data_IF_187114902798
#
_entry.id   IF_187114902798
#
_cell.length_a   1.000
_cell.length_b   1.000
_cell.length_c   1.000
_cell.angle_alpha   90.00
_cell.angle_beta   90.00
_cell.angle_gamma   90.00
#
_symmetry.space_group_name_H-M   'P 1'
#
loop_
_entity.id
_entity.type
_entity.pdbx_description
1 polymer ?
#
# COMPACT_ATOMS: atom_id res chain seq x y z
N UNK A 1 -6.53 4.73 15.59
CA UNK A 1 -7.45 3.78 16.74
C UNK A 1 -9.02 3.09 16.47
N UNK A 2 -8.87 2.04 16.34
CA UNK A 2 -10.58 1.81 16.02
C UNK A 2 -10.63 1.38 17.87
N UNK A 3 -11.53 2.24 18.33
CA UNK A 3 -12.00 2.34 19.60
C UNK A 3 -13.34 2.14 19.72
N UNK A 4 -14.41 2.71 18.58
CA UNK A 4 -15.54 2.84 18.80
C UNK A 4 -16.53 1.94 17.89
N UNK A 5 -17.40 0.88 18.56
CA UNK A 5 -18.23 -0.24 18.25
C UNK A 5 -19.40 0.95 17.33
N UNK A 6 -19.38 2.56 16.90
CA UNK A 6 -20.49 3.01 16.16
C UNK A 6 -19.48 4.33 15.11
N UNK A 7 -19.64 3.93 13.88
CA UNK A 7 -19.24 5.65 13.33
C UNK A 7 -20.12 6.65 13.64
N UNK A 8 -20.07 7.77 13.19
CA UNK A 8 -21.10 8.77 13.05
C UNK A 8 -21.82 8.83 12.16
N UNK A 9 -23.37 8.77 11.92
CA UNK A 9 -24.19 9.04 10.91
C UNK A 9 -23.51 9.57 10.14
N UNK A 10 -24.03 9.38 8.64
CA UNK A 10 -23.25 9.88 7.11
C UNK A 10 -24.36 10.59 7.12
N UNK A 11 -24.63 12.20 7.52
CA UNK A 11 -25.19 13.01 6.43
C UNK A 11 -24.41 14.49 6.42
N UNK A 12 -23.79 13.55 5.21
CA UNK A 12 -22.69 14.76 4.44
C UNK A 12 -21.44 14.75 3.46
N UNK A 13 -21.69 13.39 3.57
CA UNK A 13 -20.64 12.47 2.82
C UNK A 13 -21.09 12.30 1.21
N UNK A 14 -22.18 11.92 1.25
CA UNK A 14 -23.10 11.79 -0.15
C UNK A 14 -22.37 11.86 -1.62
N UNK A 15 -22.48 13.03 -1.80
CA UNK A 15 -21.96 13.56 -3.41
C UNK A 15 -20.59 13.25 -3.44
N UNK A 16 -19.59 13.35 -2.69
CA UNK A 16 -18.77 12.95 -2.74
C UNK A 16 -18.29 11.50 -3.06
N UNK A 17 -18.96 10.36 -2.83
CA UNK A 17 -18.76 9.14 -2.48
C UNK A 17 -19.46 8.78 -4.14
N UNK A 18 -20.90 9.41 -4.72
CA UNK A 18 -21.09 8.94 -5.53
C UNK A 18 -19.90 9.83 -6.78
N UNK A 19 -19.36 10.72 -6.79
CA UNK A 19 -18.50 11.05 -7.64
C UNK A 19 -17.26 10.08 -7.59
N UNK A 20 -16.86 9.59 -7.02
CA UNK A 20 -15.80 8.54 -6.55
C UNK A 20 -16.03 7.38 -7.19
N UNK A 21 -17.40 6.73 -6.87
CA UNK A 21 -17.95 5.50 -7.73
C UNK A 21 -17.79 5.52 -9.02
N UNK A 22 -18.45 6.93 -10.13
CA UNK A 22 -18.88 7.22 -10.85
C UNK A 22 -17.51 7.46 -11.93
N UNK A 23 -16.30 7.64 -11.53
CA UNK A 23 -15.18 7.28 -12.06
C UNK A 23 -14.45 6.30 -11.74
N UNK A 24 -14.76 5.38 -10.96
CA UNK A 24 -13.91 4.06 -10.83
C UNK A 24 -15.14 3.22 -11.91
N UNK A 25 -16.36 3.64 -11.65
CA UNK A 25 -17.03 2.39 -12.52
C UNK A 25 -16.31 2.71 -13.77
N UNK A 26 -16.03 3.70 -14.05
CA UNK A 26 -15.29 3.77 -15.51
C UNK A 26 -13.77 3.44 -16.01
N UNK A 27 -12.96 3.57 -14.51
CA UNK A 27 -11.41 2.78 -14.84
C UNK A 27 -11.25 1.42 -14.36
N UNK A 28 -12.43 0.98 -13.90
CA UNK A 28 -12.15 -0.63 -13.09
C UNK A 28 -12.50 -1.47 -14.24
N UNK A 29 -11.68 -2.37 -14.81
CA UNK A 29 -11.66 -3.31 -15.61
C UNK A 29 -11.65 -4.50 -14.91
N UNK A 30 -13.15 -5.55 -14.92
CA UNK A 30 -13.37 -6.88 -14.41
C UNK A 30 -11.87 -7.77 -14.43
N UNK A 31 -11.19 -8.34 -13.70
CA UNK A 31 -10.14 -9.14 -14.04
C UNK A 31 -10.51 -10.24 -13.30
N UNK A 32 -9.50 -11.71 -13.56
CA UNK A 32 -9.42 -12.49 -13.07
C UNK A 32 -8.04 -13.09 -11.83
N UNK A 33 -7.57 -14.11 -11.23
CA UNK A 33 -6.58 -13.95 -10.86
C UNK A 33 -5.11 -14.34 -11.37
N UNK A 34 -5.04 -14.35 -12.60
CA UNK A 34 -4.15 -14.85 -13.76
C UNK A 34 -3.82 -13.78 -14.32
N UNK A 35 -4.50 -12.74 -14.59
CA UNK A 35 -4.40 -11.25 -14.50
C UNK A 35 -2.99 -10.96 -14.27
N UNK A 36 -2.76 -11.09 -12.73
CA UNK A 36 -1.54 -10.58 -12.00
C UNK A 36 -0.67 -11.59 -11.87
N UNK A 37 -0.70 -12.50 -12.15
CA UNK A 37 0.96 -13.22 -12.37
C UNK A 37 1.58 -13.04 -13.55
N UNK A 38 1.90 -12.50 -13.13
CA UNK A 38 3.46 -11.05 -13.98
C UNK A 38 4.45 -10.81 -13.19
N UNK A 39 5.78 -10.85 -13.49
CA UNK A 39 7.07 -10.75 -12.75
C UNK A 39 7.38 -9.53 -13.37
N UNK A 40 8.18 -9.30 -13.00
CA UNK A 40 8.86 -7.51 -13.34
C UNK A 40 9.89 -8.09 -14.62
N UNK A 41 10.14 -9.19 -14.61
CA UNK A 41 10.68 -9.50 -15.93
C UNK A 41 9.52 -9.65 -17.20
N UNK A 42 8.03 -9.68 -17.01
CA UNK A 42 6.98 -9.70 -17.95
C UNK A 42 6.26 -8.38 -17.51
N UNK A 43 6.08 -7.40 -17.13
CA UNK A 43 5.59 -6.24 -16.78
C UNK A 43 4.33 -6.44 -17.89
N UNK A 44 2.81 -6.39 -17.64
CA UNK A 44 1.76 -5.83 -18.97
C UNK A 44 2.67 -4.53 -19.95
N UNK A 45 1.98 -4.35 -21.00
CA UNK A 45 2.81 -2.86 -21.53
C UNK A 45 1.94 -1.59 -21.24
N UNK A 46 1.34 -1.74 -21.03
CA UNK A 46 -0.04 -0.70 -19.92
C UNK A 46 0.30 -0.53 -18.73
N UNK A 47 1.13 -1.39 -18.32
CA UNK A 47 1.05 -0.81 -16.53
C UNK A 47 2.27 0.17 -16.37
N UNK A 48 2.02 1.33 -15.75
CA UNK A 48 2.95 2.07 -15.58
C UNK A 48 3.49 2.49 -14.85
N UNK A 49 5.15 1.57 -15.37
CA UNK A 49 5.72 1.38 -14.52
C UNK A 49 7.00 2.50 -14.46
N UNK A 50 7.49 2.95 -13.21
CA UNK A 50 8.22 4.10 -12.73
C UNK A 50 9.63 4.01 -13.67
N UNK A 51 10.00 5.12 -14.21
CA UNK A 51 11.49 5.27 -14.77
C UNK A 51 12.48 6.52 -14.61
N UNK A 52 12.25 7.34 -13.97
CA UNK A 52 12.30 8.24 -13.67
C UNK A 52 13.92 8.13 -12.79
N UNK A 53 14.84 8.97 -12.45
CA UNK A 53 15.91 8.16 -11.69
C UNK A 53 15.12 8.77 -9.79
N UNK A 54 15.21 8.34 -8.63
CA UNK A 54 14.97 9.16 -7.80
C UNK A 54 15.44 10.53 -7.44
N UNK A 55 14.48 11.07 -6.72
CA UNK A 55 15.14 12.80 -5.85
C UNK A 55 16.00 11.80 -5.00
N UNK A 56 17.17 13.21 -5.15
CA UNK A 56 17.98 13.45 -4.07
C UNK A 56 17.76 12.72 -2.75
N UNK A 57 16.59 13.84 -1.95
CA UNK A 57 15.41 13.02 -0.60
C UNK A 57 15.64 11.83 -0.49
N UNK A 58 14.73 10.80 -1.74
CA UNK A 58 14.58 9.55 -1.49
C UNK A 58 15.85 8.47 -1.59
N UNK A 59 16.82 9.17 -2.17
CA UNK A 59 17.93 8.71 -2.94
C UNK A 59 18.91 8.56 -1.66
N UNK A 60 18.97 9.57 -0.90
CA UNK A 60 19.81 9.47 0.67
C UNK A 60 19.11 9.02 1.25
N UNK A 61 17.68 8.74 1.83
CA UNK A 61 17.19 8.19 2.44
C UNK A 61 17.06 7.04 2.62
N UNK A 62 17.43 6.21 1.48
CA UNK A 62 17.57 4.82 1.14
C UNK A 62 19.19 4.67 1.63
N UNK A 63 20.06 5.67 1.37
CA UNK A 63 21.50 5.39 1.55
C UNK A 63 21.81 5.43 2.95
N UNK A 64 21.33 6.24 3.47
CA UNK A 64 20.82 5.66 4.91
C UNK A 64 20.56 5.12 6.26
N UNK A 65 19.88 4.32 5.51
CA UNK A 65 18.93 2.80 5.78
C UNK A 65 20.01 1.81 6.01
N UNK A 66 21.56 1.77 5.08
CA UNK A 66 22.31 1.19 4.64
C UNK A 66 22.26 -0.40 4.33
N UNK A 67 20.50 -0.07 3.36
CA UNK A 67 20.18 -1.70 3.32
C UNK A 67 20.40 -2.58 2.10
N UNK A 68 21.32 -1.84 1.19
CA UNK A 68 21.77 -2.59 0.52
C UNK A 68 22.09 -4.04 0.11
N UNK A 69 22.71 -4.15 1.12
CA UNK A 69 23.29 -5.39 1.50
C UNK A 69 22.52 -6.65 1.30
N UNK A 70 21.00 -6.19 1.95
CA UNK A 70 20.05 -7.17 2.24
C UNK A 70 18.80 -7.95 1.21
N UNK A 71 18.65 -8.93 1.48
CA UNK A 71 17.60 -9.37 0.50
C UNK A 71 16.18 -8.39 0.17
N UNK A 72 15.59 -8.65 -1.18
CA UNK A 72 14.74 -7.80 -1.37
C UNK A 72 13.68 -7.59 -0.29
N UNK A 73 13.20 -8.69 0.54
CA UNK A 73 12.14 -9.23 1.18
C UNK A 73 12.78 -8.07 2.22
N UNK A 74 13.84 -8.46 2.72
CA UNK A 74 14.50 -7.41 3.96
C UNK A 74 14.93 -5.88 3.82
N UNK A 75 14.74 -5.67 2.58
CA UNK A 75 14.79 -4.06 2.42
C UNK A 75 13.18 -3.84 2.51
N UNK A 76 12.51 -4.63 1.95
CA UNK A 76 10.79 -3.87 2.05
C UNK A 76 10.64 -3.96 3.38
N UNK A 77 10.95 -4.81 4.31
CA UNK A 77 10.38 -4.31 5.97
C UNK A 77 11.35 -3.76 6.43
N UNK A 78 12.60 -3.49 5.83
CA UNK A 78 13.49 -2.21 6.65
C UNK A 78 12.75 -0.94 6.15
N UNK A 79 12.49 -0.66 5.06
CA UNK A 79 11.79 0.61 4.37
C UNK A 79 9.88 0.70 5.24
N UNK A 80 9.28 -0.54 4.84
CA UNK A 80 8.22 -0.05 6.33
C UNK A 80 8.41 -0.04 7.47
N UNK A 81 9.58 -0.51 8.26
CA UNK A 81 9.66 -0.50 9.63
C UNK A 81 10.70 0.84 9.46
N UNK A 82 11.00 1.45 9.11
CA UNK A 82 11.62 3.32 8.81
C UNK A 82 9.66 3.90 8.91
N UNK A 83 8.96 4.13 7.71
CA UNK A 83 8.03 4.53 7.80
C UNK A 83 7.08 4.45 8.92
N UNK A 84 6.81 3.19 9.45
CA UNK A 84 5.79 3.16 10.77
C UNK A 84 6.90 3.61 12.35
N UNK A 85 7.97 4.30 12.16
CA UNK A 85 8.59 3.89 13.06
C UNK A 85 8.24 5.17 14.24
N UNK A 86 7.72 6.05 13.46
CA UNK A 86 7.35 7.29 14.25
C UNK A 86 5.71 7.93 14.32
N UNK A 87 4.77 6.81 13.32
CA UNK A 87 3.67 6.71 12.89
C UNK A 87 3.00 6.71 13.35
N UNK A 88 1.92 8.39 13.54
CA UNK A 88 0.49 8.51 14.34
C UNK A 88 -0.86 8.28 13.30
N UNK A 89 -1.69 8.13 13.41
CA UNK A 89 -2.87 8.70 12.46
C UNK A 89 -4.15 9.96 13.17
N UNK A 90 -2.99 11.08 11.88
CA UNK A 90 -3.18 12.49 12.47
C UNK A 90 -4.03 12.87 10.79
N UNK A 91 -4.82 11.92 10.33
CA UNK A 91 -5.24 12.62 8.75
C UNK A 91 -4.34 12.95 7.82
N UNK A 92 -4.77 12.54 6.62
CA UNK A 92 -4.52 12.71 5.27
C UNK A 92 -3.72 13.61 4.98
N UNK A 93 -2.66 13.40 4.36
CA UNK A 93 -1.08 14.57 4.05
C UNK A 93 -1.45 14.88 2.35
N UNK A 94 -2.52 16.04 1.88
CA UNK A 94 -2.96 16.20 0.29
C UNK A 94 -1.76 17.44 -0.05
N UNK A 95 0.18 16.66 -0.35
CA UNK A 95 0.97 17.74 -0.53
C UNK A 95 1.84 16.85 -1.54
N UNK A 96 2.80 17.30 -2.16
CA UNK A 96 3.65 16.88 -2.31
C UNK A 96 4.50 15.52 -2.02
N UNK A 97 4.88 14.82 -2.91
CA UNK A 97 5.88 13.54 -2.00
C UNK A 97 6.63 13.73 -1.31
N UNK A 98 7.25 14.84 -1.43
CA UNK A 98 8.24 15.02 -0.53
C UNK A 98 8.07 15.64 0.68
N UNK A 99 6.89 16.82 0.73
CA UNK A 99 6.22 17.22 1.96
C UNK A 99 5.46 16.42 2.86
N UNK A 100 4.65 14.93 1.81
CA UNK A 100 4.50 13.90 2.65
C UNK A 100 5.08 13.10 3.13
N UNK A 101 6.57 12.30 2.45
CA UNK A 101 7.80 11.81 3.78
C UNK A 101 7.96 12.58 4.76
N UNK A 102 8.04 13.93 4.85
CA UNK A 102 8.52 14.75 5.49
C UNK A 102 7.84 14.62 6.55
N UNK A 103 6.13 14.77 6.85
CA UNK A 103 5.38 14.95 7.23
C UNK A 103 4.95 13.13 8.16
N UNK A 104 5.21 12.19 7.24
CA UNK A 104 5.01 10.86 7.48
C UNK A 104 6.51 10.50 8.69
N UNK A 105 7.66 11.34 8.09
CA UNK A 105 8.62 11.09 9.48
C UNK A 105 8.59 12.10 10.72
N UNK A 106 7.49 12.98 10.40
CA UNK A 106 6.51 13.47 11.83
C UNK A 106 5.37 13.02 12.49
N UNK A 107 5.22 11.85 12.08
CA UNK A 107 3.90 11.13 12.92
C UNK A 107 2.45 11.07 11.85
N UNK A 108 2.28 11.66 10.97
CA UNK A 108 1.23 12.05 10.19
C UNK A 108 0.91 11.24 9.33
N UNK A 109 -0.38 11.26 8.76
CA UNK A 109 -0.70 10.55 7.32
C UNK A 109 -1.72 9.65 7.45
N UNK A 110 -1.95 9.19 6.25
CA UNK A 110 -3.27 8.22 6.16
C UNK A 110 -2.57 7.11 5.25
N UNK A 111 -3.16 5.90 5.18
CA UNK A 111 -2.89 4.43 4.36
C UNK A 111 -2.37 5.00 2.84
N UNK A 112 -2.90 5.95 2.44
CA UNK A 112 -2.65 5.94 0.76
C UNK A 112 -1.22 6.83 0.85
N UNK A 113 -0.91 7.46 2.14
CA UNK A 113 0.11 8.48 1.88
C UNK A 113 1.21 7.65 2.22
N UNK A 114 1.31 6.70 3.34
CA UNK A 114 2.23 5.90 3.27
C UNK A 114 2.88 4.93 2.19
N UNK A 115 1.64 4.74 1.65
CA UNK A 115 1.84 3.53 0.06
C UNK A 115 2.62 4.53 -1.03
N UNK A 116 2.23 5.71 -0.86
CA UNK A 116 2.66 6.48 -1.78
C UNK A 116 4.12 6.63 -1.67
N UNK A 117 4.45 7.19 -0.26
CA UNK A 117 5.55 7.28 -0.27
C UNK A 117 6.79 5.67 -0.28
N UNK A 118 6.18 4.77 0.33
CA UNK A 118 6.49 3.43 -0.29
C UNK A 118 6.96 3.53 -0.80
N UNK A 119 6.19 3.34 -2.13
CA UNK A 119 6.64 3.15 -3.28
C UNK A 119 7.55 3.95 -4.29
N UNK A 120 7.61 5.01 -3.82
CA UNK A 120 8.86 5.67 -3.99
C UNK A 120 10.41 5.36 -3.35
N UNK A 121 10.07 5.00 -2.09
CA UNK A 121 11.47 4.72 -1.54
C UNK A 121 11.55 3.53 -1.56
N UNK A 122 10.88 2.54 -2.12
CA UNK A 122 10.94 1.14 -2.96
C UNK A 122 11.86 1.11 -4.29
N UNK A 123 10.99 2.03 -4.85
CA UNK A 123 12.19 2.89 -6.74
C UNK A 123 13.33 2.94 -6.13
N UNK A 124 13.71 3.71 -5.23
CA UNK A 124 15.15 4.30 -4.66
C UNK A 124 15.87 3.41 -4.32
N UNK A 125 15.38 2.11 -3.54
CA UNK A 125 15.96 0.73 -2.97
C UNK A 125 16.08 -0.13 -4.08
N UNK A 126 15.94 -0.07 -5.00
CA UNK A 126 16.04 -1.19 -6.32
C UNK A 126 14.79 -1.93 -6.59
N UNK A 127 13.53 -2.03 -5.76
CA UNK A 127 13.01 -3.05 -5.07
C UNK A 127 11.39 -2.99 -6.25
N UNK A 128 10.94 -3.60 -7.13
CA UNK A 128 9.98 -3.86 -8.03
C UNK A 128 8.50 -3.64 -7.03
N UNK A 129 7.63 -3.06 -7.06
CA UNK A 129 6.16 -3.02 -6.36
C UNK A 129 4.67 -2.83 -6.65
N UNK A 130 4.02 -3.37 -6.59
CA UNK A 130 2.83 -2.56 -7.01
C UNK A 130 1.89 -2.55 -6.12
N UNK A 131 0.74 -2.15 -6.04
CA UNK A 131 -0.12 -1.38 -5.13
C UNK A 131 -1.72 -1.96 -5.13
N UNK A 132 -2.18 -2.92 -4.31
CA UNK A 132 -3.22 -2.71 -3.83
C UNK A 132 -4.50 -2.20 -3.04
N UNK A 133 -5.53 -2.24 -3.18
CA UNK A 133 -6.44 -1.08 -2.58
C UNK A 133 -7.66 -2.25 -2.57
N UNK A 134 -8.85 -2.00 -1.43
CA UNK A 134 -9.63 -2.37 -1.95
C UNK A 134 -10.99 -1.75 -1.11
N UNK A 135 -12.26 -1.56 -1.14
CA UNK A 135 -13.14 -0.63 -0.67
C UNK A 135 -14.03 -1.41 0.54
N UNK A 136 -15.01 -0.51 1.28
CA UNK A 136 -15.97 -0.81 1.77
C UNK A 136 -17.90 -0.32 1.57
N UNK A 137 -17.98 0.15 0.45
CA UNK A 137 -18.48 1.22 -0.04
C UNK A 137 -18.93 1.29 -1.43
N UNK A 138 -18.60 -0.13 -2.26
CA UNK A 138 -18.68 0.06 -3.70
C UNK A 138 -17.63 0.51 -4.45
N UNK A 139 -16.62 0.80 -4.07
CA UNK A 139 -15.40 1.48 -4.49
C UNK A 139 -15.24 3.01 -4.42
N UNK A 140 -16.17 3.58 -3.21
CA UNK A 140 -16.27 5.10 -3.22
C UNK A 140 -15.32 5.64 -2.49
N UNK A 141 -14.04 4.94 -1.89
CA UNK A 141 -13.33 5.46 -1.38
C UNK A 141 -12.58 5.58 -0.22
N UNK A 142 -13.64 4.53 0.75
CA UNK A 142 -13.32 4.26 1.93
C UNK A 142 -13.02 2.91 2.08
N UNK A 143 -11.93 3.21 2.61
CA UNK A 143 -10.95 1.23 1.75
C UNK A 143 -9.85 1.43 2.61
N UNK A 144 -8.99 0.28 1.92
CA UNK A 144 -7.23 0.27 2.84
C UNK A 144 -6.30 0.02 1.56
N UNK A 145 -5.05 0.51 1.46
CA UNK A 145 -4.16 0.68 0.33
C UNK A 145 -3.18 0.03 1.02
N UNK A 146 -2.88 -1.26 0.31
CA UNK A 146 -1.40 -2.11 0.65
C UNK A 146 -0.46 -1.93 -0.17
N UNK A 147 0.75 -2.67 -0.07
CA UNK A 147 1.90 -3.00 -1.58
C UNK A 147 2.00 -4.20 -1.48
N UNK A 148 2.07 -4.97 -2.87
CA UNK A 148 3.10 -6.09 -2.99
C UNK A 148 4.53 -5.65 -3.47
N UNK A 149 5.42 -6.32 -2.91
CA UNK A 149 6.65 -6.52 -3.34
C UNK A 149 7.07 -7.35 -4.08
N UNK A 150 7.92 -7.55 -5.26
CA UNK A 150 8.56 -8.92 -6.00
C UNK A 150 9.87 -9.10 -5.13
N UNK A 151 10.14 -10.65 -4.14
CA UNK A 151 11.22 -11.09 -3.42
C UNK A 151 11.58 -11.72 -5.34
N UNK A 152 13.16 -10.90 -5.71
CA UNK A 152 13.67 -11.47 -6.73
C UNK A 152 14.19 -13.52 -6.16
N UNK A 153 14.73 -13.39 -4.72
CA UNK A 153 15.37 -14.53 -4.31
C UNK A 153 14.38 -15.45 -3.83
N UNK A 154 13.26 -15.35 -4.38
CA UNK A 154 12.09 -16.28 -3.53
C UNK A 154 10.95 -16.69 -5.28
N UNK A 155 11.47 -15.45 -5.87
CA UNK A 155 10.72 -15.41 -7.42
C UNK A 155 9.20 -15.25 -7.45
N UNK A 156 8.93 -14.59 -6.27
CA UNK A 156 7.87 -14.33 -5.65
C UNK A 156 7.10 -13.23 -5.04
N UNK A 157 6.01 -12.53 -5.53
CA UNK A 157 5.40 -11.40 -4.49
C UNK A 157 4.93 -12.07 -3.05
N UNK A 158 5.16 -10.83 -2.67
CA UNK A 158 5.34 -10.67 -1.42
C UNK A 158 4.54 -9.88 -0.47
N UNK A 159 3.22 -9.90 0.01
CA UNK A 159 2.57 -8.42 0.27
C UNK A 159 2.93 -8.09 1.65
N UNK A 160 2.48 -6.54 1.98
CA UNK A 160 3.13 -6.01 2.99
C UNK A 160 1.91 -4.81 3.26
N UNK A 161 1.90 -4.90 4.32
CA UNK A 161 0.69 -3.59 4.24
C UNK A 161 1.87 -2.52 5.70
N UNK A 162 1.92 -2.12 5.20
CA UNK A 162 2.89 -0.54 6.08
C UNK A 162 2.02 0.39 6.33
N UNK A 163 0.97 0.71 6.06
CA UNK A 163 0.67 1.31 7.39
C UNK A 163 0.08 0.94 8.99
N UNK A 164 -0.30 -0.33 8.90
CA UNK A 164 -0.90 -1.09 9.86
C UNK A 164 0.56 -2.04 10.10
N UNK A 165 1.39 -1.88 9.42
CA UNK A 165 2.53 -2.21 9.97
C UNK A 165 2.72 -4.09 10.02
N UNK A 166 2.04 -4.51 9.39
CA UNK A 166 2.38 -5.88 8.97
C UNK A 166 2.29 -6.98 8.06
N UNK A 167 2.86 -7.77 7.88
CA UNK A 167 2.76 -8.88 6.36
C UNK A 167 2.64 -9.66 7.13
N UNK A 168 1.98 -11.20 6.00
CA UNK A 168 1.63 -12.44 5.89
C UNK A 168 2.04 -13.51 5.84
N UNK A 169 2.01 -14.36 6.32
CA UNK A 169 2.95 -15.54 6.04
C UNK A 169 2.30 -17.13 6.12
N UNK A 170 2.27 -17.62 5.09
CA UNK A 170 1.73 -19.47 5.13
C UNK A 170 1.95 -19.91 6.84
N UNK A 171 0.98 -20.44 7.75
CA UNK A 171 1.15 -20.80 8.30
C UNK A 171 2.18 -21.81 8.81
N UNK A 172 1.92 -22.90 7.50
CA UNK A 172 3.10 -24.20 7.64
C UNK A 172 4.62 -23.80 7.25
N UNK A 173 4.56 -23.10 6.03
CA UNK A 173 5.85 -23.10 5.62
C UNK A 173 6.49 -21.56 6.35
N UNK A 174 5.95 -20.68 6.46
CA UNK A 174 6.47 -19.55 6.78
C UNK A 174 6.95 -18.33 6.17
N UNK A 175 6.74 -18.94 4.68
CA UNK A 175 6.99 -18.20 3.42
C UNK A 175 6.22 -17.42 3.51
N UNK A 176 6.35 -15.80 2.71
CA UNK A 176 5.22 -14.78 2.80
C UNK A 176 4.24 -15.03 1.47
N UNK A 177 3.27 -14.38 1.76
CA UNK A 177 2.22 -14.71 0.90
C UNK A 177 1.95 -13.09 0.20
N UNK A 178 1.35 -13.48 -1.29
CA UNK A 178 0.69 -12.27 -1.76
C UNK A 178 -0.56 -12.07 -1.36
N UNK A 179 -1.24 -10.72 -2.33
CA UNK A 179 -1.89 -10.42 -1.98
C UNK A 179 -3.51 -11.08 -2.63
N UNK A 180 -3.33 -12.08 -3.19
CA UNK A 180 -4.52 -12.76 -3.93
C UNK A 180 -4.32 -14.06 -2.79
N UNK A 181 -3.56 -14.53 -2.80
CA UNK A 181 -2.86 -15.44 -1.55
C UNK A 181 -3.90 -15.50 -0.18
N UNK A 182 -3.28 -14.31 0.12
CA UNK A 182 -4.33 -13.51 1.84
C UNK A 182 -5.29 -13.12 1.53
N UNK A 183 -5.97 -12.40 0.38
CA UNK A 183 -7.14 -12.61 -0.17
C UNK A 183 -8.05 -14.12 -0.22
N UNK A 184 -7.59 -15.07 -0.10
CA UNK A 184 -8.09 -16.34 -0.25
C UNK A 184 -8.02 -16.89 1.23
N UNK A 185 -7.03 -16.35 1.70
CA UNK A 185 -7.09 -16.76 3.18
C UNK A 185 -8.58 -16.01 3.87
N UNK A 186 -8.86 -14.83 3.66
CA UNK A 186 -9.51 -13.95 4.49
C UNK A 186 -11.08 -14.02 3.34
N UNK A 187 -11.18 -15.24 2.54
CA UNK A 187 -12.31 -16.00 2.21
C UNK A 187 -12.68 -17.14 2.80
N UNK A 188 -11.63 -17.91 3.30
CA UNK A 188 -11.49 -18.92 3.83
C UNK A 188 -11.41 -20.16 2.56
N UNK A 189 -10.61 -19.73 1.35
CA UNK A 189 -10.81 -20.35 0.36
C UNK A 189 -8.90 -21.07 0.67
N UNK A 190 -8.34 -20.65 1.72
CA UNK A 190 -6.83 -20.98 2.51
C UNK A 190 -6.71 -21.13 3.69
N UNK A 191 -6.13 -22.02 4.46
CA UNK A 191 -6.05 -21.74 5.36
C UNK A 191 -5.35 -20.41 6.54
N UNK A 192 -5.58 -20.24 7.42
CA UNK A 192 -6.26 -18.61 8.25
C UNK A 192 -3.96 -18.61 8.11
N UNK A 193 -3.71 -17.07 7.47
CA UNK A 193 -2.53 -16.86 7.54
C UNK A 193 -1.70 -16.55 8.68
N UNK A 194 -0.46 -16.52 8.72
CA UNK A 194 0.57 -16.06 10.07
C UNK A 194 0.26 -14.33 9.80
N UNK A 195 0.14 -13.39 11.04
CA UNK A 195 0.36 -12.26 10.85
C UNK A 195 1.28 -11.77 12.07
N UNK A 196 2.54 -10.71 11.05
CA UNK A 196 3.63 -10.51 11.40
C UNK A 196 3.91 -9.29 11.93
N UNK A 197 4.49 -8.55 12.46
CA UNK A 197 4.89 -7.26 12.64
C UNK A 197 5.88 -7.15 11.60
N UNK A 198 6.02 -5.99 10.89
CA UNK A 198 6.96 -5.61 10.01
C UNK A 198 8.17 -5.40 10.46
N UNK A 199 7.85 -3.85 11.58
CA UNK A 199 8.77 -3.46 12.08
C UNK A 199 8.61 -2.87 13.39
N UNK A 200 8.97 -1.87 14.26
CA UNK A 200 8.91 -1.62 15.34
C UNK A 200 7.98 -0.63 15.53
N UNK A 201 7.42 -0.15 14.74
CA UNK A 201 6.14 0.72 14.78
C UNK A 201 4.65 0.38 15.46
N UNK A 202 4.06 1.22 15.72
CA UNK A 202 2.70 0.77 16.49
C UNK A 202 2.03 -0.45 15.33
N UNK A 203 1.33 -1.38 16.03
CA UNK A 203 0.52 -1.91 15.03
C UNK A 203 -0.85 -1.32 14.61
N UNK A 204 -1.42 -1.67 13.54
CA UNK A 204 -2.45 -1.35 13.09
C UNK A 204 -3.63 -1.64 13.60
N UNK A 205 -3.91 -2.82 14.40
CA UNK A 205 -4.69 -3.26 14.64
C UNK A 205 -4.04 -4.28 15.93
N UNK A 206 -4.92 -3.77 17.26
CA UNK A 206 -3.92 -4.46 18.69
C UNK A 206 -4.67 -6.01 18.66
N UNK A 207 -6.23 -5.86 18.07
CA UNK A 207 -6.86 -7.41 18.15
C UNK A 207 -7.22 -8.02 17.13
N UNK A 208 -6.22 -9.74 16.83
CA UNK A 208 -6.37 -9.85 15.55
C UNK A 208 -7.78 -10.15 15.13
N UNK A 209 -8.86 -10.49 15.86
CA UNK A 209 -10.08 -10.90 15.01
C UNK A 209 -10.57 -9.25 14.06
N UNK A 210 -10.12 -7.77 14.48
CA UNK A 210 -10.89 -6.62 13.92
C UNK A 210 -10.23 -6.63 12.69
N UNK A 211 -8.69 -6.93 12.21
CA UNK A 211 -8.06 -7.61 11.38
C UNK A 211 -8.93 -8.22 10.25
N UNK A 212 -9.17 -9.54 10.29
CA UNK A 212 -10.06 -10.54 9.60
C UNK A 212 -11.42 -9.79 9.42
N UNK A 213 -11.85 -9.24 10.04
CA UNK A 213 -13.19 -8.66 10.21
C UNK A 213 -13.41 -7.25 9.10
N UNK A 214 -11.84 -6.94 9.30
CA UNK A 214 -12.00 -5.19 8.74
C UNK A 214 -11.72 -5.91 6.94
N UNK A 215 -10.74 -6.52 6.91
CA UNK A 215 -10.22 -7.41 5.68
C UNK A 215 -11.28 -8.22 4.95
N UNK A 216 -12.00 -9.21 5.83
CA UNK A 216 -13.35 -9.71 4.71
C UNK A 216 -14.37 -8.60 4.54
N UNK A 217 -14.34 -7.88 4.91
CA UNK A 217 -15.84 -6.85 4.16
C UNK A 217 -15.11 -6.14 3.30
N UNK A 218 -14.01 -6.13 3.08
CA UNK A 218 -13.79 -5.16 1.50
C UNK A 218 -13.10 -6.26 0.49
N UNK A 219 -13.19 -7.76 0.90
CA UNK A 219 -12.77 -8.80 -0.03
C UNK A 219 -13.42 -9.16 -1.15
N UNK A 220 -14.26 -8.44 -1.29
CA UNK A 220 -15.34 -8.98 -2.54
C UNK A 220 -14.94 -7.32 -3.96
N UNK A 221 -13.96 -6.13 -2.97
CA UNK A 221 -14.09 -5.10 -3.40
C UNK A 221 -12.19 -4.75 -3.75
N UNK A 222 -11.64 -6.00 -4.11
CA UNK A 222 -10.16 -5.83 -4.29
C UNK A 222 -10.10 -5.38 -5.62
N UNK A 223 -8.66 -4.43 -6.16
CA UNK A 223 -8.71 -3.81 -7.44
C UNK A 223 -6.41 -3.65 -7.35
N UNK A 224 -6.16 -3.91 -8.51
CA UNK A 224 -4.77 -3.33 -8.41
C UNK A 224 -5.05 -2.12 -8.91
N UNK A 225 -3.92 -0.96 -8.43
CA UNK A 225 -3.80 -0.15 -9.40
C UNK A 225 -2.50 -0.23 -9.93
N UNK A 226 -3.13 0.17 -11.27
CA UNK A 226 -2.19 -0.17 -12.44
C UNK A 226 -0.76 0.82 -12.85
N UNK A 227 -0.01 0.45 -11.72
CA UNK A 227 1.06 1.47 -11.85
C UNK A 227 1.73 2.01 -10.57
N UNK A 228 3.31 2.44 -10.53
CA UNK A 228 4.27 2.68 -9.95
C UNK A 228 4.85 3.36 -9.97
N UNK A 229 4.57 4.30 -10.80
CA UNK A 229 5.11 5.68 -11.28
C UNK A 229 4.96 6.67 -10.54
N UNK A 230 5.06 6.81 -9.49
CA UNK A 230 4.36 7.72 -8.53
C UNK A 230 5.49 9.20 -8.75
N UNK A 231 6.98 9.13 -8.78
CA UNK A 231 7.60 10.22 -9.34
C UNK A 231 7.25 10.95 -10.64
N UNK A 232 7.44 9.67 -11.82
CA UNK A 232 6.49 10.60 -12.89
C UNK A 232 5.04 11.35 -12.98
N UNK A 233 4.44 10.38 -11.82
CA UNK A 233 2.89 11.70 -11.34
C UNK A 233 3.18 12.81 -10.61
N UNK A 234 3.68 12.58 -9.55
CA UNK A 234 4.65 13.71 -8.95
C UNK A 234 5.18 14.76 -9.69
N UNK A 235 5.77 14.61 -10.53
CA UNK A 235 6.38 15.98 -11.31
C UNK A 235 5.63 16.35 -12.58
N UNK A 236 4.55 15.89 -12.65
CA UNK A 236 3.52 16.31 -14.36
C UNK A 236 3.11 17.84 -13.35
N UNK A 237 2.95 18.45 -14.15
CA UNK A 237 2.71 19.77 -14.20
C UNK A 237 1.65 20.15 -13.10
N UNK A 238 0.68 19.49 -13.66
CA UNK A 238 -0.76 20.05 -13.14
C UNK A 238 -0.77 19.51 -11.52
N UNK A 239 -0.52 18.33 -11.38
CA UNK A 239 -0.18 18.04 -10.24
C UNK A 239 0.64 18.92 -9.29
N UNK A 240 1.69 19.28 -9.52
CA UNK A 240 2.40 20.39 -9.27
C UNK A 240 2.16 21.69 -8.78
N UNK A 241 0.93 22.33 -10.08
CA UNK A 241 -0.05 23.38 -9.40
C UNK A 241 -0.85 23.16 -8.45
N UNK A 242 -1.53 21.91 -8.66
CA UNK A 242 -2.65 21.65 -7.71
C UNK A 242 -2.21 21.18 -6.37
N UNK A 243 -0.77 21.41 -6.05
CA UNK A 243 -0.17 20.43 -4.82
C UNK A 243 0.40 22.03 -3.85
N UNK A 244 -0.02 23.15 -4.84
CA UNK A 244 0.53 24.44 -4.26
C UNK A 244 -0.48 25.13 -3.98
N UNK A 245 -1.91 24.60 -4.08
CA UNK A 245 -2.92 25.61 -3.66
C UNK A 245 -3.60 24.83 -2.20
N UNK A 246 -3.14 23.94 -1.61
CA UNK A 246 -3.43 23.30 -0.53
C UNK A 246 -2.68 23.40 0.46
#
# INVERSE_FOLDING_TARGET
>A
MYESDALPPETGARPRIEGVRLRNAWMLQPSGPADFDWTPANVPGDFLVERRPPPALFARAVENLRIGHLSDWDKARALAGHLTERAQDRGPIRSDLATTYRAIRAGYGHCADFVKVYVALAHAAGLFVRQWAFSHNGFGGNGHVFVEVWDAERAKWAMLDVYNNFHVLDPATRAPLSALEFRDCVLGLRPQAAIERTGPGRPGFVHPHKLWAYYRRGAGEWYLIWGNAVYSYDAHPLVRIASRLH
#
